data_IF_522559517142
#
_entry.id   IF_522559517142
#
_cell.length_a   1.000
_cell.length_b   1.000
_cell.length_c   1.000
_cell.angle_alpha   90.00
_cell.angle_beta   90.00
_cell.angle_gamma   90.00
#
_symmetry.space_group_name_H-M   'P 1'
#
loop_
_entity.id
_entity.type
_entity.pdbx_description
1 polymer ?
#
# COMPACT_ATOMS: atom_id res chain seq x y z
N UNK A 1 -16.66 1.94 -17.28
CA UNK A 1 -15.80 3.01 -16.96
C UNK A 1 -15.76 3.35 -15.18
N UNK A 2 -14.66 3.14 -14.57
CA UNK A 2 -14.69 2.97 -13.30
C UNK A 2 -14.86 4.52 -12.49
N UNK A 3 -16.06 4.49 -11.43
CA UNK A 3 -16.26 5.68 -11.02
C UNK A 3 -15.42 5.97 -10.01
N UNK A 4 -13.75 6.74 -10.21
CA UNK A 4 -13.10 7.20 -8.99
C UNK A 4 -13.91 8.72 -8.15
N UNK A 5 -15.48 8.85 -8.39
CA UNK A 5 -15.84 10.09 -7.58
C UNK A 5 -15.67 9.56 -5.88
N UNK A 6 -15.30 8.51 -5.28
CA UNK A 6 -15.62 8.50 -3.70
C UNK A 6 -14.06 7.86 -3.24
N UNK A 7 -12.67 7.66 -4.25
CA UNK A 7 -11.81 7.41 -3.71
C UNK A 7 -11.13 8.87 -3.42
N UNK A 8 -10.31 8.30 -2.64
CA UNK A 8 -9.64 9.82 -1.53
C UNK A 8 -8.64 9.80 -1.77
N UNK A 9 -8.05 8.56 -1.77
CA UNK A 9 -6.20 8.40 -2.80
C UNK A 9 -6.58 7.07 -3.44
N UNK A 10 -5.46 6.63 -4.32
CA UNK A 10 -5.09 6.18 -5.20
C UNK A 10 -3.89 5.44 -5.39
N UNK A 11 -3.35 4.03 -4.81
CA UNK A 11 -1.86 3.45 -4.58
C UNK A 11 -1.80 2.61 -6.17
N UNK A 12 -0.79 2.52 -7.03
CA UNK A 12 -0.69 2.20 -8.19
C UNK A 12 0.24 1.86 -8.14
N UNK A 13 0.59 0.47 -8.80
CA UNK A 13 2.22 -0.28 -8.81
C UNK A 13 2.49 -0.43 -10.76
N UNK A 14 3.18 -0.61 -11.07
CA UNK A 14 3.69 -0.99 -12.28
C UNK A 14 3.10 0.44 -13.18
N UNK A 15 3.91 1.49 -12.59
CA UNK A 15 3.36 2.92 -13.29
C UNK A 15 4.67 3.28 -14.71
N UNK A 16 4.48 3.16 -15.73
CA UNK A 16 5.27 3.21 -16.41
C UNK A 16 5.37 4.81 -17.34
N UNK A 17 4.05 5.22 -17.54
CA UNK A 17 3.69 6.75 -18.03
C UNK A 17 2.78 7.62 -16.95
N UNK A 18 3.61 8.06 -15.95
CA UNK A 18 3.12 8.61 -14.96
C UNK A 18 2.40 10.09 -15.05
N UNK A 19 3.25 10.32 -16.38
CA UNK A 19 2.71 11.92 -16.52
C UNK A 19 1.37 11.98 -17.25
N UNK A 20 1.00 10.74 -18.58
CA UNK A 20 -0.12 10.59 -18.77
C UNK A 20 -1.27 10.18 -17.29
N UNK A 21 -1.08 9.75 -16.39
CA UNK A 21 -1.66 9.31 -15.50
C UNK A 21 -2.16 11.05 -14.56
N UNK A 22 -1.04 11.65 -14.03
CA UNK A 22 -0.69 12.50 -13.54
C UNK A 22 -2.03 13.54 -14.41
N UNK A 23 -1.74 13.94 -15.78
CA UNK A 23 -2.64 14.61 -16.20
C UNK A 23 -4.11 14.17 -16.78
N UNK A 24 -4.40 12.94 -16.63
CA UNK A 24 -5.58 12.50 -15.90
C UNK A 24 -6.80 12.51 -14.95
N UNK A 25 -5.43 12.36 -13.68
CA UNK A 25 -6.04 12.64 -12.64
C UNK A 25 -6.09 13.89 -11.80
N UNK A 26 -5.72 14.75 -12.62
CA UNK A 26 -5.38 16.30 -12.19
C UNK A 26 -6.65 16.43 -12.78
N UNK A 27 -7.50 16.51 -13.81
CA UNK A 27 -8.33 16.80 -14.58
C UNK A 27 -9.60 16.61 -13.17
N UNK A 28 -9.41 15.64 -12.97
CA UNK A 28 -10.40 15.25 -11.48
C UNK A 28 -9.87 15.58 -10.07
N UNK A 29 -9.28 16.73 -10.05
CA UNK A 29 -8.75 16.85 -8.47
C UNK A 29 -8.17 15.77 -7.57
N UNK A 30 -7.03 15.07 -8.42
CA UNK A 30 -6.03 14.72 -7.83
C UNK A 30 -4.95 15.30 -7.82
N UNK A 31 -4.17 14.70 -6.88
CA UNK A 31 -2.51 14.93 -7.02
C UNK A 31 -1.36 14.08 -6.44
N UNK A 32 -0.72 13.62 -7.42
CA UNK A 32 0.54 12.44 -7.36
C UNK A 32 1.70 12.37 -6.98
N UNK A 33 2.45 11.45 -6.69
CA UNK A 33 4.10 11.35 -6.52
C UNK A 33 3.74 9.87 -7.26
N UNK A 34 5.16 9.57 -7.61
CA UNK A 34 5.66 8.83 -8.62
C UNK A 34 7.35 8.40 -8.25
N UNK A 35 7.67 7.26 -8.00
CA UNK A 35 8.83 6.36 -7.45
C UNK A 35 9.22 5.49 -8.64
N UNK A 36 10.24 5.79 -9.48
CA UNK A 36 10.80 5.04 -10.28
C UNK A 36 11.36 3.72 -9.33
N UNK A 37 10.69 2.13 -9.62
CA UNK A 37 12.04 1.17 -9.36
C UNK A 37 13.44 1.53 -10.03
N UNK A 38 14.72 0.71 -9.22
CA UNK A 38 15.59 1.16 -9.40
C UNK A 38 16.13 0.49 -10.69
N UNK A 39 17.45 0.29 -11.22
CA UNK A 39 18.16 -1.01 -11.93
C UNK A 39 17.56 -0.07 -13.35
N UNK A 40 17.14 -1.16 -14.21
CA UNK A 40 17.07 -0.72 -15.45
C UNK A 40 15.14 -0.98 -16.26
N UNK A 41 14.23 -0.67 -14.80
CA UNK A 41 13.47 -0.30 -14.87
C UNK A 41 12.68 0.38 -15.82
N UNK A 42 11.50 0.61 -16.20
CA UNK A 42 11.02 1.71 -16.97
C UNK A 42 10.00 2.03 -15.81
N UNK A 43 9.24 0.92 -15.11
CA UNK A 43 7.95 1.42 -14.20
C UNK A 43 8.15 1.34 -12.93
N UNK A 44 7.57 2.15 -11.95
CA UNK A 44 7.21 2.39 -10.87
C UNK A 44 5.85 2.85 -9.95
N UNK A 45 6.19 2.52 -8.78
CA UNK A 45 4.59 3.35 -7.71
C UNK A 45 4.16 4.49 -7.56
N UNK A 46 3.13 4.56 -7.91
CA UNK A 46 2.32 5.82 -7.64
C UNK A 46 1.55 6.16 -6.43
N UNK A 47 1.21 7.75 -5.92
CA UNK A 47 0.27 7.50 -4.87
C UNK A 47 -0.44 8.71 -5.22
N UNK A 48 -1.79 8.57 -5.54
CA UNK A 48 -2.86 9.76 -5.77
C UNK A 48 -3.64 9.99 -4.57
N UNK A 49 -3.83 11.82 -4.21
CA UNK A 49 -4.55 11.85 -3.32
C UNK A 49 -5.47 13.05 -3.88
N UNK A 50 -6.91 13.06 -3.44
CA UNK A 50 -7.62 14.06 -3.59
C UNK A 50 -7.03 15.58 -2.77
N UNK A 51 -7.08 16.52 -3.47
CA UNK A 51 -6.50 18.02 -3.05
C UNK A 51 -7.35 18.65 -2.67
N UNK A 52 -8.88 18.16 -2.53
CA UNK A 52 -9.83 18.75 -1.71
C UNK A 52 -10.22 18.62 -0.16
N UNK A 53 -9.36 16.88 -0.38
CA UNK A 53 -9.76 16.31 1.24
C UNK A 53 -7.99 16.24 1.95
N UNK A 54 -6.85 16.02 0.94
CA UNK A 54 -5.98 16.00 1.66
C UNK A 54 -4.55 17.01 1.35
N UNK A 55 -3.41 17.42 2.17
CA UNK A 55 -2.38 18.05 1.42
C UNK A 55 -1.30 17.00 1.90
N UNK A 56 -0.48 16.87 1.04
CA UNK A 56 1.14 15.98 1.34
C UNK A 56 1.79 16.54 2.11
N UNK A 57 2.18 16.37 3.04
CA UNK A 57 2.84 17.02 4.39
C UNK A 57 4.65 16.13 4.94
N UNK A 58 4.53 15.38 3.97
CA UNK A 58 5.76 14.11 4.13
C UNK A 58 5.76 13.57 3.12
N UNK A 59 6.71 12.76 2.64
CA UNK A 59 7.22 11.91 1.41
C UNK A 59 8.59 11.42 1.89
N UNK A 60 8.76 10.24 1.42
CA UNK A 60 9.99 9.15 1.37
C UNK A 60 10.18 8.20 0.72
N UNK A 61 10.98 7.73 0.37
CA UNK A 61 10.56 6.00 -0.86
C UNK A 61 12.53 5.01 -0.05
N UNK A 62 11.62 4.32 -0.45
CA UNK A 62 12.67 2.90 0.65
C UNK A 62 13.05 2.29 -0.85
N UNK A 63 14.61 2.25 -1.08
CA UNK A 63 15.42 1.71 -2.32
C UNK A 63 15.97 0.68 -2.06
N UNK A 64 14.97 -0.74 -2.35
CA UNK A 64 16.02 -1.72 -1.75
C UNK A 64 17.15 -2.59 -1.73
N UNK A 65 18.04 -2.23 -3.23
CA UNK A 65 18.98 -2.17 -4.02
C UNK A 65 20.02 -1.83 -2.66
N UNK A 66 19.57 -1.06 -1.86
CA UNK A 66 20.74 -0.39 -1.07
C UNK A 66 21.10 -1.33 0.41
N UNK A 67 20.22 -1.96 0.56
CA UNK A 67 19.84 -2.49 1.27
C UNK A 67 20.36 -4.61 1.11
N UNK A 68 20.57 -4.82 -0.55
CA UNK A 68 21.02 -5.73 -1.26
C UNK A 68 19.35 -6.93 -1.47
N UNK A 69 18.11 -5.91 -0.96
CA UNK A 69 17.09 -6.55 -1.78
C UNK A 69 16.43 -6.46 -2.83
N UNK A 70 17.42 -6.07 -3.93
CA UNK A 70 16.88 -5.94 -5.39
C UNK A 70 16.72 -4.49 -5.84
N UNK A 71 15.82 -4.70 -7.08
CA UNK A 71 15.68 -3.28 -7.43
C UNK A 71 14.50 -2.75 -7.37
N UNK A 72 13.73 -3.32 -6.33
CA UNK A 72 11.84 -2.82 -5.91
C UNK A 72 12.14 -1.43 -5.17
N UNK A 73 11.19 -0.48 -5.06
CA UNK A 73 10.97 0.52 -4.61
C UNK A 73 9.80 0.64 -3.33
N UNK A 74 9.63 1.55 -2.62
CA UNK A 74 8.71 1.42 -1.44
C UNK A 74 8.50 2.41 -1.33
N UNK A 75 6.94 3.38 -1.03
CA UNK A 75 6.71 4.80 -0.92
C UNK A 75 5.73 5.11 0.73
N UNK A 76 6.65 5.99 0.80
CA UNK A 76 5.51 6.43 2.48
C UNK A 76 5.26 7.83 2.63
N UNK A 77 3.87 7.94 2.22
CA UNK A 77 3.20 9.38 2.31
C UNK A 77 3.05 9.57 3.54
N UNK A 78 2.74 10.81 4.25
CA UNK A 78 1.83 11.32 5.39
C UNK A 78 0.74 12.43 4.81
N UNK A 79 -0.19 12.51 4.49
CA UNK A 79 -1.44 13.23 4.03
C UNK A 79 -1.98 13.45 5.23
N UNK A 80 -2.34 14.92 5.16
CA UNK A 80 -2.99 15.83 6.03
C UNK A 80 -4.55 16.04 6.06
N UNK A 81 -5.39 15.63 6.33
CA UNK A 81 -6.75 15.65 6.71
C UNK A 81 -6.96 17.10 6.49
N UNK A 82 -7.47 18.13 4.97
CA UNK A 82 -8.44 19.03 5.05
C UNK A 82 -9.61 19.11 6.36
N UNK A 83 -9.63 19.60 6.90
CA UNK A 83 -10.56 19.78 7.80
C UNK A 83 -12.07 20.63 6.84
N UNK A 84 -12.98 20.39 6.39
CA UNK A 84 -14.09 21.98 6.00
C UNK A 84 -14.57 22.49 7.16
N UNK A 85 -14.15 23.64 7.33
CA UNK A 85 -15.06 24.02 8.47
C UNK A 85 -16.23 24.67 8.33
N UNK A 86 -17.07 23.93 8.25
CA UNK A 86 -18.53 24.41 8.01
C UNK A 86 -18.82 25.35 8.57
N UNK A 87 -19.26 26.45 8.77
CA UNK A 87 -19.95 27.57 8.96
C UNK A 87 -21.11 27.34 9.95
N UNK A 88 -20.88 26.37 10.68
CA UNK A 88 -21.95 26.36 11.63
C UNK A 88 -21.29 26.60 13.59
N UNK A 89 -21.46 28.48 13.15
CA UNK A 89 -21.07 28.65 14.80
C UNK A 89 -22.19 28.14 15.67
N UNK A 90 -21.89 27.24 15.89
CA UNK A 90 -22.65 26.61 17.91
C UNK A 90 -21.13 26.55 18.79
N UNK A 91 -21.65 27.27 19.30
CA UNK A 91 -20.69 27.57 20.59
C UNK A 91 -20.50 26.31 21.88
N UNK A 92 -19.61 25.76 22.70
CA UNK A 92 -19.34 25.48 23.58
C UNK A 92 -20.36 23.69 23.70
N UNK A 93 -18.74 22.93 23.30
CA UNK A 93 -19.51 21.59 24.42
C UNK A 93 -17.88 21.15 24.73
N UNK A 94 -17.29 20.88 26.23
CA UNK A 94 -16.49 20.13 25.96
C UNK A 94 -16.01 18.55 24.89
N UNK A 95 -14.25 19.19 24.29
CA UNK A 95 -13.76 17.69 24.26
C UNK A 95 -12.77 17.73 24.70
N UNK A 96 -13.06 16.83 25.65
CA UNK A 96 -11.68 15.78 26.25
C UNK A 96 -11.89 14.53 25.40
N UNK A 97 -11.50 15.00 24.43
CA UNK A 97 -10.69 13.83 23.46
C UNK A 97 -10.01 14.08 22.87
N UNK A 98 -8.46 12.97 22.88
CA UNK A 98 -7.27 13.46 22.60
C UNK A 98 -7.08 14.01 21.22
N UNK A 99 -6.20 14.73 20.52
CA UNK A 99 -6.13 15.43 19.68
C UNK A 99 -5.47 14.14 18.66
N UNK A 100 -7.16 13.77 17.94
CA UNK A 100 -6.91 12.43 16.96
C UNK A 100 -6.32 13.10 15.46
N UNK A 101 -5.21 12.66 15.41
CA UNK A 101 -4.23 12.82 14.43
C UNK A 101 -5.03 13.09 13.48
N UNK A 102 -5.20 14.15 12.72
CA UNK A 102 -5.70 14.72 11.76
C UNK A 102 -4.83 13.77 9.72
N UNK A 103 -4.02 12.99 10.36
CA UNK A 103 -2.92 12.53 9.35
C UNK A 103 -3.00 11.10 9.32
N UNK A 104 -2.34 10.66 7.86
CA UNK A 104 -2.73 9.22 8.04
C UNK A 104 -1.42 8.66 6.80
N UNK A 105 -0.31 7.94 7.58
CA UNK A 105 0.41 7.37 6.65
C UNK A 105 -0.30 6.44 5.73
N UNK A 106 0.33 6.77 4.33
CA UNK A 106 -0.41 5.83 2.86
C UNK A 106 1.18 4.98 2.69
N UNK A 107 1.60 3.76 3.15
CA UNK A 107 2.81 3.41 2.72
C UNK A 107 1.93 2.21 0.79
N UNK A 108 2.97 2.23 0.14
CA UNK A 108 3.53 1.41 -0.75
C UNK A 108 4.06 0.69 -1.75
N UNK A 109 4.37 -0.47 -1.79
CA UNK A 109 5.18 -0.98 -2.22
C UNK A 109 4.82 -2.06 -3.09
N UNK A 110 5.33 -2.70 -4.24
CA UNK A 110 5.80 -3.62 -5.23
C UNK A 110 6.59 -4.78 -4.95
N UNK A 111 6.56 -5.31 -3.87
CA UNK A 111 7.09 -6.63 -4.15
C UNK A 111 7.78 -7.52 -4.75
N UNK A 112 8.95 -8.23 -4.68
CA UNK A 112 9.78 -9.37 -5.87
C UNK A 112 8.56 -10.31 -5.87
N UNK A 113 8.63 -10.27 -7.05
CA UNK A 113 7.99 -11.57 -7.56
C UNK A 113 8.08 -12.73 -7.34
N UNK A 114 9.66 -13.02 -7.70
CA UNK A 114 10.26 -13.97 -7.96
C UNK A 114 9.51 -15.24 -6.71
N UNK A 115 8.87 -16.28 -6.80
CA UNK A 115 9.05 -17.12 -5.91
C UNK A 115 9.26 -17.84 -5.16
N UNK A 116 10.53 -17.92 -5.54
CA UNK A 116 11.71 -18.68 -4.69
C UNK A 116 12.27 -18.00 -3.89
N UNK A 117 12.47 -16.75 -3.39
CA UNK A 117 12.61 -15.38 -2.73
C UNK A 117 12.05 -15.01 -1.88
N UNK A 118 11.16 -15.71 -1.02
CA UNK A 118 10.15 -15.40 -0.37
C UNK A 118 11.60 -14.87 1.35
N UNK A 119 12.98 -14.97 1.13
CA UNK A 119 13.49 -14.41 1.84
C UNK A 119 14.02 -12.84 1.67
N UNK A 120 13.90 -12.31 0.51
CA UNK A 120 13.96 -10.93 0.05
C UNK A 120 12.76 -10.20 0.23
N UNK A 121 11.42 -10.93 0.25
CA UNK A 121 10.20 -10.34 -0.17
C UNK A 121 10.04 -9.89 1.59
N UNK A 122 10.29 -11.11 2.55
CA UNK A 122 10.39 -10.86 3.56
C UNK A 122 10.69 -9.54 4.32
N UNK A 123 12.45 -9.31 3.63
CA UNK A 123 13.17 -8.25 3.90
C UNK A 123 12.86 -7.30 3.49
N UNK A 124 12.10 -7.09 2.10
CA UNK A 124 11.55 -5.88 1.85
C UNK A 124 10.20 -4.97 3.11
N UNK A 125 9.20 -6.31 3.22
CA UNK A 125 8.32 -5.55 4.05
C UNK A 125 8.88 -5.51 5.06
N UNK A 126 9.60 -6.25 5.81
CA UNK A 126 10.11 -6.37 6.98
C UNK A 126 10.87 -4.45 7.43
N UNK A 127 11.45 -3.74 6.48
CA UNK A 127 12.10 -3.08 6.41
C UNK A 127 11.25 -1.61 5.87
N UNK A 128 9.87 -1.82 5.32
CA UNK A 128 8.89 -1.29 5.11
C UNK A 128 8.16 -0.87 6.22
N UNK A 129 8.05 -2.12 7.11
CA UNK A 129 6.49 -1.91 8.61
C UNK A 129 7.72 -0.65 9.54
N UNK A 130 9.02 -1.79 9.62
CA UNK A 130 9.79 -0.78 10.53
C UNK A 130 9.72 0.33 10.20
N UNK A 131 10.42 0.91 9.05
CA UNK A 131 10.11 2.66 8.59
C UNK A 131 9.11 3.02 8.83
N UNK A 132 7.93 2.61 8.18
CA UNK A 132 6.49 2.97 8.34
C UNK A 132 6.12 3.04 9.90
N UNK A 133 6.29 2.39 11.17
CA UNK A 133 6.02 2.41 12.45
C UNK A 133 7.12 3.32 12.49
N UNK A 134 8.10 4.02 12.49
CA UNK A 134 9.33 5.24 13.10
C UNK A 134 8.58 6.34 12.57
N UNK A 135 8.14 6.58 11.13
CA UNK A 135 7.22 7.58 10.76
C UNK A 135 6.10 7.63 11.27
N UNK A 136 5.04 7.02 12.03
CA UNK A 136 4.44 7.03 12.57
C UNK A 136 4.04 7.72 13.80
N UNK A 137 5.17 7.30 14.13
CA UNK A 137 5.57 7.60 16.07
C UNK A 137 5.71 8.82 15.43
N UNK A 138 6.75 9.86 14.46
CA UNK A 138 7.12 11.07 14.16
C UNK A 138 6.34 11.84 14.28
N UNK A 139 5.04 11.38 13.78
CA UNK A 139 3.70 11.96 13.63
C UNK A 139 2.40 11.50 14.35
N UNK A 140 2.85 11.77 15.15
CA UNK A 140 1.75 11.78 16.66
C UNK A 140 1.26 10.24 16.69
N UNK A 141 1.58 9.00 16.28
CA UNK A 141 1.19 7.72 15.91
C UNK A 141 0.17 7.85 15.36
N UNK A 142 0.47 8.46 13.86
CA UNK A 142 -0.51 8.59 12.80
C UNK A 142 -0.55 7.15 12.46
N UNK A 143 -2.28 6.82 12.02
CA UNK A 143 -2.76 5.39 11.74
C UNK A 143 -2.09 5.31 10.25
N UNK A 144 -1.71 4.39 9.90
CA UNK A 144 -0.78 3.47 8.52
C UNK A 144 -1.95 2.23 7.89
N UNK A 145 -2.06 2.49 6.85
CA UNK A 145 -2.81 2.57 5.66
C UNK A 145 -1.32 1.58 4.70
N UNK A 146 -1.56 0.19 5.14
CA UNK A 146 -0.14 -0.47 4.13
C UNK A 146 -1.43 -0.72 2.47
N UNK A 147 -0.74 -0.32 1.70
CA UNK A 147 -0.99 -0.37 0.54
C UNK A 147 -0.07 -1.58 -0.51
N UNK A 148 -0.10 -1.94 -1.59
CA UNK A 148 0.97 -2.38 -2.76
C UNK A 148 0.59 -4.29 -2.86
N UNK A 149 1.30 -4.66 -3.92
CA UNK A 149 1.41 -5.86 -4.49
C UNK A 149 2.82 -6.33 -3.48
N UNK A 150 1.94 -7.73 -2.50
CA UNK A 150 2.85 -8.42 -1.53
C UNK A 150 4.00 -9.66 -2.50
N UNK A 151 2.86 -9.72 -3.98
CA UNK A 151 3.33 -11.09 -4.42
C UNK A 151 3.45 -12.75 -3.33
N UNK A 152 2.27 -12.44 -2.75
CA UNK A 152 1.85 -13.33 -1.47
C UNK A 152 0.48 -13.66 -1.73
N UNK A 153 0.36 -15.28 -1.06
CA UNK A 153 -0.82 -15.86 -1.01
C UNK A 153 -1.65 -15.52 0.48
N UNK A 154 -2.92 -15.48 0.31
CA UNK A 154 -3.52 -15.25 1.56
C UNK A 154 -2.93 -16.60 2.54
N UNK A 155 -2.71 -16.67 3.59
CA UNK A 155 -2.72 -17.08 4.74
C UNK A 155 -1.02 -17.74 4.89
N UNK A 156 -0.08 -17.45 3.43
CA UNK A 156 1.00 -17.58 3.49
C UNK A 156 1.74 -16.83 4.83
N UNK A 157 3.37 -17.72 5.13
CA UNK A 157 3.43 -16.85 5.96
C UNK A 157 4.24 -15.59 6.07
N UNK A 158 3.91 -15.28 4.65
CA UNK A 158 4.56 -13.55 4.91
C UNK A 158 3.24 -13.05 4.63
N UNK A 159 1.99 -13.71 4.58
CA UNK A 159 0.89 -12.23 4.73
C UNK A 159 0.16 -12.66 5.98
N UNK A 160 0.62 -13.71 6.88
CA UNK A 160 0.87 -13.84 8.46
C UNK A 160 1.81 -12.74 9.06
N UNK A 161 3.00 -12.58 8.72
CA UNK A 161 3.72 -11.60 9.28
C UNK A 161 2.96 -10.22 9.18
N UNK A 162 2.99 -9.78 7.85
CA UNK A 162 2.10 -8.93 7.57
C UNK A 162 0.62 -8.38 8.45
N UNK A 163 0.12 -9.39 8.91
CA UNK A 163 -1.27 -9.40 9.65
C UNK A 163 -0.92 -9.48 11.19
N UNK A 164 0.39 -10.00 11.17
CA UNK A 164 0.14 -10.66 12.98
C UNK A 164 1.37 -9.97 13.56
N UNK A 165 2.07 -9.55 13.08
CA UNK A 165 3.57 -9.11 12.57
C UNK A 165 4.54 -9.97 13.81
N UNK A 166 4.26 -11.40 13.49
CA UNK A 166 4.61 -12.82 14.10
C UNK A 166 5.36 -13.46 12.97
N UNK A 167 6.08 -14.16 12.85
CA UNK A 167 6.45 -15.16 12.29
C UNK A 167 7.12 -15.94 13.15
N UNK A 168 7.09 -17.15 12.92
CA UNK A 168 7.78 -18.66 12.96
C UNK A 168 8.67 -19.06 12.43
N UNK A 169 9.99 -19.17 11.94
CA UNK A 169 11.05 -19.04 10.93
C UNK A 169 11.27 -21.09 10.63
N UNK A 170 11.03 -21.25 11.88
CA UNK A 170 11.47 -22.98 12.58
C UNK A 170 11.20 -23.81 11.42
N UNK A 171 11.67 -24.31 10.32
CA UNK A 171 10.95 -25.32 9.52
C UNK A 171 10.63 -24.94 7.94
N UNK A 172 10.51 -23.36 7.65
CA UNK A 172 10.20 -22.59 6.59
C UNK A 172 10.95 -22.55 5.74
N UNK A 173 11.11 -23.45 4.30
CA UNK A 173 12.00 -22.71 3.20
C UNK A 173 11.48 -22.02 2.54
N UNK A 174 12.66 -21.16 1.90
CA UNK A 174 12.72 -19.61 1.75
C UNK A 174 11.97 -19.67 0.13
N UNK A 175 11.55 -20.10 -0.37
CA UNK A 175 10.72 -20.79 -1.39
C UNK A 175 8.90 -20.60 -1.18
N UNK A 176 8.31 -20.77 0.51
CA UNK A 176 7.51 -21.41 0.62
C UNK A 176 6.77 -20.37 1.56
N UNK A 177 7.78 -19.13 2.04
CA UNK A 177 7.27 -17.88 2.85
C UNK A 177 6.27 -17.17 1.97
N UNK A 178 6.08 -16.93 0.81
CA UNK A 178 4.81 -15.85 0.29
C UNK A 178 3.90 -17.53 -0.61
N UNK A 179 4.23 -18.42 -0.07
CA UNK A 179 2.89 -19.42 -0.46
C UNK A 179 2.64 -19.40 -2.41
N UNK A 180 3.20 -18.79 -3.09
CA UNK A 180 3.52 -18.59 -4.52
C UNK A 180 3.59 -20.22 -5.46
N UNK A 181 4.84 -20.32 -4.22
CA UNK A 181 5.29 -22.31 -5.02
C UNK A 181 4.28 -22.99 -5.03
N UNK A 182 3.61 -22.57 -3.70
CA UNK A 182 2.47 -24.14 -3.41
C UNK A 182 1.25 -23.32 -4.30
N UNK A 183 1.16 -22.46 -5.16
CA UNK A 183 -0.62 -21.70 -5.69
C UNK A 183 -0.60 -22.62 -7.09
N UNK A 184 -1.48 -23.50 -7.46
CA UNK A 184 -2.17 -24.16 -8.03
C UNK A 184 -2.44 -23.59 -9.12
N UNK A 185 -2.19 -22.85 -10.39
CA UNK A 185 -3.24 -22.70 -11.76
C UNK A 185 -4.36 -23.51 -11.57
N UNK A 186 -5.74 -23.62 -11.38
CA UNK A 186 -6.94 -24.28 -11.54
C UNK A 186 -6.65 -24.17 -12.82
N UNK A 187 -6.53 -25.54 -14.28
CA UNK A 187 -6.43 -25.27 -15.34
C UNK A 187 -8.03 -25.56 -15.38
N UNK A 188 -8.37 -24.34 -15.87
CA UNK A 188 -10.20 -24.38 -16.62
C UNK A 188 -10.67 -25.47 -16.79
N UNK A 189 -11.47 -25.77 -15.53
CA UNK A 189 -12.98 -26.70 -16.24
C UNK A 189 -13.46 -25.81 -17.31
N UNK A 190 -14.09 -26.40 -17.85
CA UNK A 190 -15.19 -25.71 -18.67
C UNK A 190 -16.47 -25.33 -17.49
N UNK A 191 -16.46 -23.71 -17.58
CA UNK A 191 -17.57 -23.29 -16.92
C UNK A 191 -18.77 -23.82 -17.53
N UNK A 192 -19.89 -24.83 -16.65
CA UNK A 192 -21.04 -24.90 -16.98
C UNK A 192 -21.59 -23.11 -16.25
N UNK A 193 -22.50 -22.26 -17.16
CA UNK A 193 -23.33 -21.57 -16.55
C UNK A 193 -24.30 -21.71 -15.45
N UNK A 194 -23.78 -21.64 -14.26
CA UNK A 194 -25.07 -21.67 -13.21
C UNK A 194 -24.33 -20.13 -12.72
N UNK A 195 -24.74 -19.17 -12.51
CA UNK A 195 -24.58 -18.16 -11.45
C UNK A 195 -23.80 -18.29 -10.22
N UNK A 196 -22.88 -17.51 -9.94
CA UNK A 196 -22.44 -17.25 -9.07
C UNK A 196 -21.46 -15.74 -9.23
N UNK A 197 -22.39 -14.91 -8.86
CA UNK A 197 -21.30 -13.55 -8.38
C UNK A 197 -20.04 -13.21 -7.56
N UNK A 198 -19.13 -13.22 -7.70
CA UNK A 198 -17.94 -12.47 -6.71
C UNK A 198 -16.69 -13.17 -7.39
N UNK A 199 -16.00 -12.39 -8.25
CA UNK A 199 -14.97 -12.57 -8.43
C UNK A 199 -14.35 -10.95 -8.75
N UNK A 200 -13.98 -10.86 -8.00
CA UNK A 200 -12.56 -9.31 -7.69
C UNK A 200 -11.43 -9.37 -7.43
N UNK A 201 -10.46 -9.56 -8.69
CA UNK A 201 -10.06 -7.81 -8.61
C UNK A 201 -8.53 -8.24 -7.60
N UNK A 202 -7.09 -7.47 -8.28
CA UNK A 202 -5.90 -7.21 -7.88
C UNK A 202 -6.52 -7.26 -5.74
N UNK A 203 -5.94 -8.37 -4.87
CA UNK A 203 -6.35 -8.01 -3.65
C UNK A 203 -5.89 -6.47 -2.96
N UNK A 204 -6.48 -5.78 -2.93
CA UNK A 204 -6.17 -4.95 -2.09
C UNK A 204 -6.31 -5.16 -0.61
N UNK A 205 -4.90 -5.50 0.15
CA UNK A 205 -5.03 -5.72 1.19
C UNK A 205 -4.83 -4.30 1.77
N UNK A 206 -6.07 -3.19 2.49
CA UNK A 206 -5.73 -2.44 3.70
C UNK A 206 -5.68 -2.57 5.10
N UNK A 207 -4.44 -3.09 5.60
CA UNK A 207 -4.26 -3.34 7.17
C UNK A 207 -3.95 -1.81 7.71
N UNK A 208 -5.01 -1.80 8.31
CA UNK A 208 -5.00 -0.44 9.76
C UNK A 208 -4.22 -0.98 10.69
N UNK A 209 -3.13 -0.44 10.97
CA UNK A 209 -2.37 -1.19 12.19
C UNK A 209 -2.84 -0.58 13.01
N UNK A 210 -3.17 -1.10 14.64
CA UNK A 210 -3.88 -0.93 15.23
C UNK A 210 -2.63 -0.23 16.75
#
# INVERSE_FOLDING_TARGET
>A
MFSFSHLVWIVIEEVDRFGDLEEALKVRGYSGIWKMRTGNAVDGCAVFWRTSRFRLIHEESIQFNKHGLRDNVAQICVLEQLIRQDNTADTSTLHTSSPSSNKVLICNIHVLYNPKRGDIKLGQVRMLLDRAHAVSKTWNDAPVILCGDFNCTPKSPLYNFISEQKLDFSGIGRDKVSGQASAEICNSRPYDFGRNPNTTGPLIICFKLH
#
